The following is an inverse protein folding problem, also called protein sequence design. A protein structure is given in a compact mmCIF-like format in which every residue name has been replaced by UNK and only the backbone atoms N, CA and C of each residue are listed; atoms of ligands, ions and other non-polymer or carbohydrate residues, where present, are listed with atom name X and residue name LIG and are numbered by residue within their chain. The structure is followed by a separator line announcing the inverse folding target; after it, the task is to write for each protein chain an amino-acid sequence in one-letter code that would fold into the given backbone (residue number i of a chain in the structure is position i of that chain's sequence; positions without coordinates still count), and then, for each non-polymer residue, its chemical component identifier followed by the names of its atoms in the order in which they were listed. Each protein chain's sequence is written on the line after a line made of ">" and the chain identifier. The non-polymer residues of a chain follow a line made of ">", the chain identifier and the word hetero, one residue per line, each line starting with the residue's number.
data_IF_951944269165
#
_entry.id   IF_951944269165
#
_cell.length_a   1.000
_cell.length_b   1.000
_cell.length_c   1.000
_cell.angle_alpha   90.00
_cell.angle_beta   90.00
_cell.angle_gamma   90.00
#
_symmetry.space_group_name_H-M   'P 1'
#
loop_
_entity.id
_entity.type
_entity.pdbx_description
1 polymer ?
#
# COMPACT_ATOMS: atom_id res chain seq x y z
N UNK A 1 0.80 -14.41 7.54
CA UNK A 1 0.80 -13.65 6.55
C UNK A 1 0.34 -13.79 5.71
N UNK A 2 -0.39 -15.02 4.96
CA UNK A 2 -0.31 -15.45 3.94
C UNK A 2 -2.15 -15.79 3.53
N UNK A 3 -3.00 -14.76 4.38
CA UNK A 3 -4.64 -14.42 4.38
C UNK A 3 -4.57 -12.72 3.86
N UNK A 4 -3.54 -12.10 3.88
CA UNK A 4 -3.33 -10.59 4.02
C UNK A 4 -3.31 -10.59 2.10
N UNK A 5 -2.32 -11.08 1.48
CA UNK A 5 -1.97 -10.86 0.09
C UNK A 5 -2.62 -11.36 -0.64
N UNK A 6 -3.58 -12.28 -0.82
CA UNK A 6 -4.60 -13.08 -1.63
C UNK A 6 -5.55 -11.64 -1.61
N UNK A 7 -6.45 -11.59 -0.57
CA UNK A 7 -7.40 -10.78 0.16
C UNK A 7 -7.36 -9.12 -0.68
N UNK A 8 -6.02 -8.83 -0.61
CA UNK A 8 -5.66 -7.36 -1.24
C UNK A 8 -5.80 -7.36 -2.89
N UNK A 9 -4.93 -8.50 -3.11
CA UNK A 9 -5.51 -8.43 -4.56
C UNK A 9 -6.72 -8.65 -5.12
N UNK A 10 -7.66 -9.50 -4.89
CA UNK A 10 -9.07 -10.24 -5.11
C UNK A 10 -9.69 -8.58 -5.10
N UNK A 11 -9.46 -8.07 -4.05
CA UNK A 11 -10.27 -7.06 -3.86
C UNK A 11 -9.96 -5.90 -4.76
N UNK A 12 -8.57 -5.60 -5.66
CA UNK A 12 -7.58 -4.79 -5.96
C UNK A 12 -8.90 -5.30 -7.93
N UNK A 13 -8.85 -6.51 -7.70
CA UNK A 13 -9.63 -6.99 -8.83
C UNK A 13 -10.91 -7.14 -9.02
N UNK A 14 -11.48 -6.77 -7.75
CA UNK A 14 -13.28 -6.45 -8.02
C UNK A 14 -13.78 -5.09 -8.29
N UNK A 15 -13.17 -4.16 -7.57
CA UNK A 15 -12.79 -3.03 -7.91
C UNK A 15 -12.98 -2.50 -9.46
N UNK A 16 -11.98 -3.43 -9.98
CA UNK A 16 -11.54 -3.01 -11.35
C UNK A 16 -12.64 -3.39 -12.34
N UNK A 17 -12.63 -2.31 -13.41
CA UNK A 17 -13.43 -2.57 -14.59
C UNK A 17 -13.34 -3.72 -15.62
N UNK A 18 -13.93 -4.80 -16.26
CA UNK A 18 -13.75 -6.04 -16.81
C UNK A 18 -12.94 -6.06 -17.87
N UNK A 19 -12.65 -4.59 -18.55
CA UNK A 19 -11.98 -4.36 -19.81
C UNK A 19 -10.30 -3.61 -19.24
N UNK A 20 -10.24 -3.45 -17.86
CA UNK A 20 -8.93 -2.86 -17.36
C UNK A 20 -8.21 -3.34 -15.69
N UNK A 21 -8.91 -4.57 -15.88
CA UNK A 21 -8.25 -5.25 -14.82
C UNK A 21 -6.62 -5.65 -14.71
N UNK A 22 -6.68 -5.89 -15.75
CA UNK A 22 -4.37 -6.08 -16.45
C UNK A 22 -3.53 -4.85 -16.03
N UNK A 23 -4.48 -3.45 -16.28
CA UNK A 23 -4.02 -1.93 -15.92
C UNK A 23 -3.96 -1.83 -14.27
N UNK A 24 -4.50 -2.22 -13.53
CA UNK A 24 -5.00 -2.27 -12.50
C UNK A 24 -4.08 -3.11 -11.51
N UNK A 25 -4.17 -4.42 -11.87
CA UNK A 25 -3.04 -5.42 -10.99
C UNK A 25 -1.46 -4.65 -11.87
N UNK A 26 -1.27 -3.89 -12.91
CA UNK A 26 -0.12 -3.39 -13.25
C UNK A 26 0.48 -2.72 -12.40
N UNK A 27 -0.43 -1.83 -11.93
CA UNK A 27 -0.15 -0.64 -10.88
C UNK A 27 -0.65 -1.21 -9.56
N UNK A 28 -0.78 -2.01 -9.09
CA UNK A 28 -1.07 -2.97 -7.69
C UNK A 28 0.81 -3.52 -7.72
N UNK A 29 1.37 -4.04 -8.65
CA UNK A 29 2.69 -4.57 -9.09
C UNK A 29 3.34 -4.04 -8.75
N UNK A 30 3.13 -2.36 -9.51
CA UNK A 30 4.56 -1.50 -9.63
C UNK A 30 4.38 -0.75 -8.05
N UNK A 31 3.51 -1.01 -7.27
CA UNK A 31 3.63 -0.29 -6.00
C UNK A 31 4.27 -0.85 -5.02
N UNK A 32 4.52 -2.25 -5.63
CA UNK A 32 5.32 -3.58 -4.72
C UNK A 32 7.12 -3.28 -4.83
N UNK A 33 6.75 -2.90 -6.27
CA UNK A 33 8.30 -2.81 -7.12
C UNK A 33 8.92 -1.43 -6.31
N UNK A 34 7.77 -0.55 -6.26
CA UNK A 34 8.56 1.26 -5.88
C UNK A 34 8.78 0.65 -4.29
N UNK A 35 7.79 0.03 -3.62
CA UNK A 35 8.02 -0.26 -1.66
C UNK A 35 9.59 -1.07 -2.20
N UNK A 36 9.80 -1.65 -2.38
CA UNK A 36 11.07 -2.80 -2.40
C UNK A 36 12.33 -1.92 -2.84
N UNK A 37 12.34 -0.89 -4.10
CA UNK A 37 13.55 -0.13 -4.27
C UNK A 37 13.06 0.87 -3.45
N UNK A 38 12.23 2.01 -3.02
CA UNK A 38 12.63 3.15 -2.27
C UNK A 38 12.59 2.75 -0.86
N UNK A 39 11.99 1.34 -0.27
CA UNK A 39 11.90 1.50 1.37
C UNK A 39 13.25 1.16 1.65
N UNK A 40 13.99 0.30 1.03
CA UNK A 40 15.20 -0.17 2.06
C UNK A 40 16.29 1.18 2.10
N UNK A 41 16.72 2.11 0.69
CA UNK A 41 16.97 3.37 0.52
C UNK A 41 16.40 4.35 1.51
N UNK A 42 15.46 4.51 1.34
CA UNK A 42 14.93 6.23 2.39
C UNK A 42 14.84 5.74 3.95
N UNK A 43 14.76 4.14 4.18
CA UNK A 43 15.03 3.37 6.17
C UNK A 43 16.20 3.69 6.08
N UNK A 44 17.10 3.01 5.14
CA UNK A 44 18.76 3.33 6.13
C UNK A 44 19.08 4.73 6.12
N UNK A 45 18.59 5.83 4.85
CA UNK A 45 18.78 7.23 5.31
C UNK A 45 18.63 8.10 6.63
N UNK A 46 17.13 7.80 7.07
CA UNK A 46 16.54 8.23 7.98
C UNK A 46 16.75 7.21 9.03
N UNK A 47 17.54 5.95 8.98
CA UNK A 47 17.81 5.12 10.49
C UNK A 47 19.30 5.93 10.66
N UNK A 48 20.20 5.81 9.60
CA UNK A 48 21.47 6.88 9.88
C UNK A 48 21.39 7.99 10.30
N UNK A 49 20.83 9.30 9.98
CA UNK A 49 20.62 10.19 10.09
C UNK A 49 19.63 10.88 11.25
N UNK A 50 18.77 9.71 11.65
CA UNK A 50 17.59 10.48 12.73
C UNK A 50 17.61 9.44 14.11
N UNK A 51 18.16 8.14 13.71
CA UNK A 51 18.40 7.12 14.69
C UNK A 51 16.71 6.20 14.25
N UNK A 52 16.94 5.18 15.00
CA UNK A 52 15.91 4.10 15.28
C UNK A 52 13.80 5.16 15.80
N UNK A 53 13.97 5.61 16.46
CA UNK A 53 12.93 6.00 17.04
C UNK A 53 11.86 7.14 15.73
N UNK A 54 12.80 7.94 15.19
CA UNK A 54 12.37 8.55 14.32
C UNK A 54 11.92 8.09 13.08
N UNK A 55 12.49 7.03 12.81
CA UNK A 55 11.85 6.00 11.58
C UNK A 55 11.17 4.87 11.96
N UNK A 56 10.78 4.85 13.28
CA UNK A 56 9.50 3.75 13.57
C UNK A 56 8.35 4.71 13.85
N UNK A 57 8.67 6.06 14.28
CA UNK A 57 7.56 6.80 14.38
C UNK A 57 7.04 7.00 13.35
N UNK A 58 7.87 7.41 12.15
CA UNK A 58 7.29 7.88 11.26
C UNK A 58 6.63 6.63 10.46
N UNK A 59 7.07 5.48 10.25
CA UNK A 59 6.44 4.21 9.63
C UNK A 59 5.42 4.55 10.45
N UNK A 60 5.26 4.31 11.37
CA UNK A 60 3.38 4.52 12.47
C UNK A 60 2.57 5.25 11.80
N UNK A 61 3.17 6.60 11.76
CA UNK A 61 2.55 7.69 11.21
C UNK A 61 1.77 7.11 10.00
N UNK A 62 2.81 6.78 8.79
CA UNK A 62 2.01 6.69 7.46
C UNK A 62 1.25 4.97 7.95
N UNK A 63 1.57 4.35 8.34
CA UNK A 63 0.67 3.20 8.64
C UNK A 63 -0.53 3.82 9.13
N UNK A 64 -0.80 4.59 10.08
CA UNK A 64 -2.27 5.33 10.67
C UNK A 64 -2.56 6.15 9.44
N UNK A 65 -2.00 7.05 8.46
CA UNK A 65 -2.38 7.71 7.77
C UNK A 65 -3.06 6.45 6.20
N UNK A 66 -2.54 5.36 6.43
CA UNK A 66 -3.17 4.32 5.23
C UNK A 66 -4.09 4.00 6.10
N UNK A 67 -4.48 3.66 6.72
CA UNK A 67 -5.55 3.26 7.61
C UNK A 67 -6.49 4.26 7.91
N UNK A 68 -6.47 5.46 8.02
CA UNK A 68 -7.31 6.54 7.75
C UNK A 68 -7.71 6.79 6.49
N UNK A 69 -6.98 6.55 5.79
CA UNK A 69 -7.68 6.64 3.96
C UNK A 69 -8.00 5.50 3.71
N UNK A 70 -8.04 4.47 4.32
CA UNK A 70 -8.70 3.26 3.96
C UNK A 70 -9.99 3.67 4.40
N UNK A 71 -10.26 4.11 5.54
CA UNK A 71 -11.66 4.45 6.17
C UNK A 71 -12.46 5.32 5.43
N UNK A 72 -11.52 6.55 4.70
CA UNK A 72 -12.33 7.60 3.92
C UNK A 72 -12.74 7.34 2.70
N UNK A 73 -11.98 5.85 2.13
CA UNK A 73 -12.72 5.21 0.76
C UNK A 73 -14.10 4.78 1.12
N UNK A 74 -14.89 5.68 1.00
CA UNK A 74 -16.37 5.35 0.94
C UNK A 74 -16.73 4.01 0.50
N UNK A 75 -16.94 3.10 0.56
CA UNK A 75 -17.47 1.97 -0.03
C UNK A 75 -18.69 2.17 -1.39
N UNK A 76 -17.91 2.44 -2.26
CA UNK A 76 -19.13 3.16 -3.72
C UNK A 76 -19.67 2.14 -3.79
N UNK A 77 -20.98 2.06 -3.57
CA UNK A 77 -21.84 0.45 -4.05
C UNK A 77 -22.00 0.48 -5.24
N UNK A 78 -21.46 1.17 -6.35
CA UNK A 78 -21.93 1.03 -8.06
C UNK A 78 -21.08 0.02 -8.61
N UNK A 79 -20.55 -1.40 -7.87
CA UNK A 79 -20.32 -2.71 -8.65
C UNK A 79 -21.54 -3.28 -7.66
N UNK A 80 -22.20 -3.96 -8.53
CA UNK A 80 -23.55 -4.96 -8.41
C UNK A 80 -22.91 -5.35 -9.46
#
# INVERSE_FOLDING_TARGET
>A
EMIFFPITAAYTSEIAPADRRGEYMGYYQMTFSFAFSAGPWLGTVVYENYGSVILWSGALVFGLITAALMFFVKSNPAIK
#
